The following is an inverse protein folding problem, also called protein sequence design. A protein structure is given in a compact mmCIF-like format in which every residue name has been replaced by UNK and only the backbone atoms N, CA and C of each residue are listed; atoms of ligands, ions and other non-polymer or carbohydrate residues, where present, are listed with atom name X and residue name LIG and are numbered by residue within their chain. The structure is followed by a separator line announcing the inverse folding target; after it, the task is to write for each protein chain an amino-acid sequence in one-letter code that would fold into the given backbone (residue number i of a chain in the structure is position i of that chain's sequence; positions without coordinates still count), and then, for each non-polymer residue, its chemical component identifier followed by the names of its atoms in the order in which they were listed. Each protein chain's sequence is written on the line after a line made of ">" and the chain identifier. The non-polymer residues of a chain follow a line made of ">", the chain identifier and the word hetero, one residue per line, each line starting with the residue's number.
data_IF_265924456535
#
_entry.id   IF_265924456535
#
_cell.length_a   1.000
_cell.length_b   1.000
_cell.length_c   1.000
_cell.angle_alpha   90.00
_cell.angle_beta   90.00
_cell.angle_gamma   90.00
#
_symmetry.space_group_name_H-M   'P 1'
#
loop_
_entity.id
_entity.type
_entity.pdbx_description
1 polymer ?
#
# COMPACT_ATOMS: atom_id res chain seq x y z
N UNK A 1 9.19 -10.56 5.78
CA UNK A 1 8.81 -11.33 4.41
C UNK A 1 8.26 -10.28 3.94
N UNK A 2 7.21 -10.32 3.05
CA UNK A 2 6.15 -9.83 2.16
C UNK A 2 5.00 -8.92 3.68
N UNK A 3 4.66 -10.21 4.29
CA UNK A 3 4.13 -9.89 5.45
C UNK A 3 5.14 -9.69 6.90
N UNK A 4 4.54 -9.10 8.09
CA UNK A 4 4.67 -9.22 9.22
C UNK A 4 4.34 -9.41 10.00
N UNK A 5 4.47 -9.25 11.41
CA UNK A 5 3.80 -9.78 12.74
C UNK A 5 2.12 -9.21 12.74
N UNK A 6 2.15 -7.92 12.07
CA UNK A 6 0.83 -7.25 12.17
C UNK A 6 -0.33 -8.06 11.24
N UNK A 7 -0.06 -8.72 10.59
CA UNK A 7 -0.75 -9.71 9.79
C UNK A 7 -1.12 -10.91 10.53
N UNK A 8 -0.38 -11.18 11.32
CA UNK A 8 -0.78 -12.46 12.11
C UNK A 8 -1.98 -12.02 13.33
N UNK A 9 -1.56 -10.38 13.62
CA UNK A 9 -2.64 -9.87 14.74
C UNK A 9 -3.98 -9.81 14.20
N UNK A 10 -4.24 -9.04 13.07
CA UNK A 10 -5.06 -8.72 12.24
C UNK A 10 -5.94 -10.62 11.83
N UNK A 11 -5.52 -11.53 11.73
CA UNK A 11 -6.05 -13.11 11.60
C UNK A 11 -6.43 -13.57 13.00
N UNK A 12 -5.61 -12.69 14.00
CA UNK A 12 -6.35 -13.04 15.74
C UNK A 12 -7.92 -12.26 15.82
N UNK A 13 -8.08 -11.42 14.96
CA UNK A 13 -9.62 -10.80 15.32
C UNK A 13 -10.39 -11.27 14.63
N UNK A 14 -10.52 -12.42 14.00
CA UNK A 14 -10.87 -13.18 13.13
C UNK A 14 -11.82 -14.56 14.26
N UNK A 15 -13.27 -14.70 14.19
CA UNK A 15 -13.88 -15.78 15.59
C UNK A 15 -15.21 -16.06 14.57
N UNK A 16 -15.30 -17.26 15.49
CA UNK A 16 -16.69 -17.29 15.30
C UNK A 16 -17.94 -16.76 14.66
N UNK A 17 -17.94 -15.49 15.26
CA UNK A 17 -18.74 -14.64 15.38
C UNK A 17 -18.70 -13.66 13.81
N UNK A 18 -17.36 -13.45 13.32
CA UNK A 18 -17.03 -12.66 12.08
C UNK A 18 -16.26 -13.11 11.57
N UNK A 19 -16.37 -14.58 10.87
CA UNK A 19 -15.56 -15.59 10.31
C UNK A 19 -14.54 -14.99 9.36
N UNK A 20 -15.36 -14.03 8.39
CA UNK A 20 -14.94 -12.86 7.30
C UNK A 20 -14.31 -11.94 7.60
N UNK A 21 -13.77 -11.79 8.00
CA UNK A 21 -13.14 -10.23 8.96
C UNK A 21 -11.80 -10.17 7.93
N UNK A 22 -10.97 -11.24 8.34
CA UNK A 22 -9.61 -11.00 7.59
C UNK A 22 -9.79 -10.64 6.12
N UNK A 23 -10.60 -11.73 5.37
CA UNK A 23 -10.94 -11.22 3.83
C UNK A 23 -11.77 -10.16 3.43
N UNK A 24 -12.18 -9.42 3.95
CA UNK A 24 -13.26 -8.39 4.18
C UNK A 24 -12.22 -7.01 4.45
N UNK A 25 -11.05 -7.06 5.48
CA UNK A 25 -10.24 -6.13 5.71
C UNK A 25 -9.49 -5.79 3.93
N UNK A 26 -8.98 -7.41 3.79
CA UNK A 26 -8.13 -6.99 2.82
C UNK A 26 -8.94 -7.08 1.55
N UNK A 27 -10.32 -6.99 1.31
CA UNK A 27 -10.85 -6.85 0.00
C UNK A 27 -10.62 -5.59 -0.11
N UNK A 28 -11.29 -4.52 0.94
CA UNK A 28 -11.11 -2.97 1.17
C UNK A 28 -9.69 -2.24 0.82
N UNK A 29 -8.85 -2.89 1.31
CA UNK A 29 -7.65 -2.72 1.30
C UNK A 29 -6.99 -2.59 -0.42
N UNK A 30 -7.43 -3.55 -0.94
CA UNK A 30 -7.22 -4.00 -2.29
C UNK A 30 -7.71 -2.98 -2.97
N UNK A 31 -8.90 -2.77 -3.27
CA UNK A 31 -9.87 -1.97 -3.53
C UNK A 31 -9.36 -0.21 -3.40
N UNK A 32 -8.97 -0.02 -2.25
CA UNK A 32 -8.65 0.91 -2.45
C UNK A 32 -7.22 1.61 -3.05
N UNK A 33 -6.33 0.51 -2.21
CA UNK A 33 -4.49 0.75 -3.21
C UNK A 33 -4.86 0.74 -4.46
N UNK A 34 -5.89 -0.52 -5.52
CA UNK A 34 -6.13 -0.36 -6.64
C UNK A 34 -6.12 1.62 -7.25
N UNK A 35 -6.89 1.59 -6.47
CA UNK A 35 -7.46 3.11 -6.90
C UNK A 35 -6.49 4.36 -6.38
N UNK A 36 -5.58 4.14 -5.75
CA UNK A 36 -4.57 4.99 -4.66
C UNK A 36 -3.45 5.06 -6.07
N UNK A 37 -2.85 4.04 -6.91
CA UNK A 37 -1.65 3.40 -6.89
C UNK A 37 -2.23 4.23 -8.61
N UNK A 38 -2.94 3.96 -9.08
CA UNK A 38 -3.32 5.07 -10.22
C UNK A 38 -2.61 6.08 -10.27
N UNK A 39 -4.37 6.80 -8.92
CA UNK A 39 -4.00 8.27 -8.92
C UNK A 39 -2.90 8.99 -8.88
N UNK A 40 -1.40 7.97 -8.07
CA UNK A 40 -0.24 8.28 -8.12
C UNK A 40 0.05 8.44 -9.21
N UNK A 41 0.24 7.19 -10.11
CA UNK A 41 0.89 7.57 -11.24
C UNK A 41 0.34 8.82 -11.90
N UNK A 42 -0.69 9.16 -11.88
CA UNK A 42 -1.38 10.55 -12.98
C UNK A 42 -1.07 11.43 -12.56
N UNK A 43 -1.16 11.61 -10.88
CA UNK A 43 -0.33 12.84 -10.01
C UNK A 43 1.49 12.93 -10.71
N UNK A 44 2.12 12.18 -11.22
CA UNK A 44 2.95 12.66 -11.45
C UNK A 44 3.58 12.41 -12.69
N UNK A 45 2.22 12.99 -13.50
CA UNK A 45 2.55 12.81 -15.18
C UNK A 45 1.96 14.44 -15.15
N UNK A 46 1.59 15.11 -13.84
CA UNK A 46 1.10 16.71 -14.20
C UNK A 46 1.88 17.70 -13.76
N UNK A 47 2.07 18.95 -14.82
CA UNK A 47 2.78 19.73 -14.46
C UNK A 47 2.30 20.80 -14.09
N UNK A 48 2.28 21.66 -12.68
CA UNK A 48 3.54 21.30 -12.07
C UNK A 48 3.10 20.56 -11.10
N UNK A 49 4.04 19.14 -10.87
CA UNK A 49 3.76 18.40 -9.78
C UNK A 49 3.61 18.94 -8.30
N UNK A 50 2.17 18.12 -8.00
CA UNK A 50 1.81 18.53 -6.41
C UNK A 50 2.55 17.86 -5.37
N UNK A 51 3.74 17.51 -5.12
CA UNK A 51 4.45 16.69 -3.70
C UNK A 51 3.63 16.68 -2.46
N UNK A 52 3.10 17.82 -1.95
CA UNK A 52 3.01 17.57 -0.69
C UNK A 52 1.52 16.74 -0.97
N UNK A 53 0.31 17.06 -1.83
CA UNK A 53 -1.18 16.20 -2.23
C UNK A 53 -0.32 14.36 -2.39
N UNK A 54 0.77 14.24 -3.30
CA UNK A 54 1.42 13.04 -3.28
C UNK A 54 1.79 12.65 -1.95
N UNK A 55 2.70 13.56 -1.40
CA UNK A 55 3.44 12.64 0.12
C UNK A 55 1.75 12.11 1.22
N UNK A 56 0.63 13.23 1.16
CA UNK A 56 -0.41 12.65 2.11
C UNK A 56 -1.17 11.65 1.21
N UNK A 57 -1.37 11.54 -0.04
CA UNK A 57 -1.46 9.90 -0.03
C UNK A 57 -0.67 8.93 -0.12
N UNK A 58 0.69 8.81 0.16
CA UNK A 58 1.72 7.92 -0.28
C UNK A 58 1.80 7.92 2.04
N UNK A 59 1.60 8.83 2.62
CA UNK A 59 1.27 8.54 4.26
C UNK A 59 0.34 7.91 4.30
N UNK A 60 -0.90 8.13 3.38
CA UNK A 60 -2.01 7.10 4.14
C UNK A 60 -2.42 5.64 3.74
N UNK A 61 -1.85 5.74 2.60
CA UNK A 61 -1.04 4.37 2.35
C UNK A 61 -0.06 3.57 3.05
N UNK A 62 0.44 3.95 3.56
CA UNK A 62 2.06 3.29 4.81
C UNK A 62 0.87 3.02 5.74
N UNK A 63 0.49 3.88 6.17
CA UNK A 63 -0.72 3.05 7.33
C UNK A 63 -1.93 2.32 6.90
N UNK A 64 -2.26 2.28 5.92
CA UNK A 64 -3.24 0.93 5.11
C UNK A 64 -2.25 -0.20 5.15
N UNK A 65 -1.22 0.31 5.06
CA UNK A 65 -0.31 -0.87 4.32
C UNK A 65 0.22 -1.65 6.12
N UNK A 66 0.29 -0.72 6.70
CA UNK A 66 1.27 -1.00 7.94
C UNK A 66 -0.12 -2.27 8.96
N UNK A 67 -1.15 -1.54 8.66
CA UNK A 67 -2.31 -2.27 9.55
C UNK A 67 -2.73 -3.23 8.68
N UNK A 68 -2.55 -4.12 7.79
CA UNK A 68 -2.73 -5.27 7.46
C UNK A 68 -1.48 -5.50 6.90
N UNK A 69 -0.15 -5.73 7.33
CA UNK A 69 1.19 -6.14 8.03
C UNK A 69 2.23 -6.43 6.33
N UNK A 70 1.39 -5.55 5.51
CA UNK A 70 2.21 -5.45 4.38
C UNK A 70 3.42 -5.03 4.15
N UNK A 71 4.41 -5.64 4.89
CA UNK A 71 5.53 -4.72 5.38
C UNK A 71 6.55 -4.30 4.06
N UNK A 72 6.71 -4.80 3.00
CA UNK A 72 7.44 -4.05 2.10
C UNK A 72 6.77 -3.39 1.18
N UNK A 73 5.45 -3.24 1.40
CA UNK A 73 4.92 -2.27 0.79
C UNK A 73 5.26 -0.94 1.29
N UNK A 74 4.68 -0.72 2.77
CA UNK A 74 5.20 -0.20 4.04
C UNK A 74 6.07 0.89 4.03
N UNK A 75 7.32 -0.08 3.84
CA UNK A 75 8.55 0.49 3.36
C UNK A 75 9.03 1.35 2.19
N UNK A 76 8.23 0.45 1.03
CA UNK A 76 8.36 1.48 -0.53
C UNK A 76 8.09 2.88 -0.25
N UNK A 77 6.52 2.73 0.84
CA UNK A 77 6.14 4.63 0.99
C UNK A 77 6.98 5.35 1.80
N UNK A 78 7.59 4.36 2.70
CA UNK A 78 8.43 5.62 3.58
C UNK A 78 9.48 6.06 2.64
N UNK A 79 10.40 5.60 1.89
CA UNK A 79 10.90 5.67 0.83
C UNK A 79 10.42 6.67 -0.36
N UNK A 80 9.09 6.25 -0.49
CA UNK A 80 8.42 7.18 -1.53
C UNK A 80 8.84 8.68 -0.97
N UNK A 81 8.03 8.99 0.04
CA UNK A 81 7.84 10.16 0.80
C UNK A 81 9.24 11.13 1.41
N UNK A 82 10.36 10.63 1.40
CA UNK A 82 11.48 10.89 1.36
C UNK A 82 11.62 11.64 -0.52
N UNK A 83 11.60 11.52 -1.39
CA UNK A 83 11.72 11.67 -2.68
C UNK A 83 10.50 12.62 -2.79
N UNK A 84 9.49 12.90 -2.23
CA UNK A 84 8.49 13.68 -2.03
C UNK A 84 9.15 15.36 -1.48
N UNK A 85 9.43 14.90 -0.50
CA UNK A 85 10.47 16.37 0.35
C UNK A 85 11.29 16.71 -0.38
N UNK A 86 12.23 15.51 -1.03
CA UNK A 86 13.35 16.16 -1.80
C UNK A 86 12.69 16.82 -3.26
N UNK A 87 11.33 17.01 -3.71
CA UNK A 87 10.72 17.58 -4.66
C UNK A 87 11.54 16.60 -5.97
N UNK A 88 11.82 15.36 -5.98
CA UNK A 88 12.81 14.28 -6.62
C UNK A 88 11.60 13.67 -7.52
N UNK A 89 11.16 14.02 -8.87
CA UNK A 89 10.38 13.13 -9.84
C UNK A 89 10.58 11.56 -10.08
N UNK A 90 12.23 11.98 -10.39
CA UNK A 90 12.75 10.15 -10.66
C UNK A 90 12.65 9.26 -9.58
N UNK A 91 13.03 10.01 -8.76
CA UNK A 91 12.89 8.85 -7.28
C UNK A 91 11.47 8.48 -7.06
N UNK A 92 10.35 9.45 -7.09
CA UNK A 92 9.08 9.24 -7.02
C UNK A 92 8.25 8.29 -7.95
N UNK A 93 9.10 7.76 -9.00
CA UNK A 93 8.52 7.55 -10.45
C UNK A 93 9.16 6.14 -10.44
N UNK A 94 10.58 6.12 -9.53
CA UNK A 94 10.70 5.11 -9.17
C UNK A 94 9.94 3.80 -8.29
N UNK A 95 9.95 4.68 -7.06
CA UNK A 95 9.10 4.25 -5.96
C UNK A 95 8.01 3.70 -6.00
N UNK A 96 7.16 4.63 -7.07
CA UNK A 96 6.05 3.89 -7.31
C UNK A 96 5.65 2.55 -7.96
N UNK A 97 7.16 2.68 -8.93
CA UNK A 97 6.69 1.39 -9.59
C UNK A 97 6.93 0.12 -8.45
N UNK A 98 7.89 0.50 -7.69
CA UNK A 98 8.10 -0.78 -6.57
C UNK A 98 7.03 -0.90 -5.76
N UNK A 99 6.35 0.23 -5.18
CA UNK A 99 5.30 0.11 -4.86
C UNK A 99 4.05 -0.81 -5.36
N UNK A 100 3.73 -0.60 -6.53
CA UNK A 100 2.62 -1.52 -7.31
C UNK A 100 3.17 -2.82 -7.26
N UNK A 101 4.62 -2.81 -7.29
CA UNK A 101 5.48 -4.21 -7.69
C UNK A 101 5.10 -5.30 -6.45
N UNK A 102 5.46 -4.58 -5.22
CA UNK A 102 5.23 -5.33 -4.06
C UNK A 102 3.44 -5.44 -3.38
N UNK A 103 2.94 -4.84 -3.84
CA UNK A 103 1.17 -4.86 -3.71
C UNK A 103 1.03 -6.03 -4.38
N UNK A 104 0.91 -5.90 -5.59
CA UNK A 104 0.13 -7.20 -6.71
C UNK A 104 0.69 -8.48 -5.98
N UNK A 105 2.37 -8.59 -5.82
CA UNK A 105 2.85 -9.92 -5.38
C UNK A 105 1.80 -10.00 -4.35
N UNK A 106 2.18 -9.36 -3.03
CA UNK A 106 1.22 -9.37 -1.89
C UNK A 106 0.00 -9.59 -1.98
N UNK A 107 -1.11 -9.08 -3.20
CA UNK A 107 -2.42 -9.08 -3.75
C UNK A 107 -2.39 -10.57 -3.90
N UNK A 108 -1.79 -10.95 -5.01
CA UNK A 108 -1.40 -12.62 -5.58
C UNK A 108 -1.69 -13.80 -4.19
N UNK A 109 -0.80 -13.20 -3.50
CA UNK A 109 -0.64 -14.68 -2.55
C UNK A 109 -1.41 -14.94 -1.45
N UNK A 110 -2.33 -13.17 -1.11
CA UNK A 110 -2.99 -13.43 -0.06
C UNK A 110 -4.80 -13.94 -1.07
N UNK A 111 -4.72 -13.51 -2.01
CA UNK A 111 -5.59 -14.33 -2.90
C UNK A 111 -5.88 -15.66 -3.27
N UNK A 112 -4.81 -16.10 -3.18
CA UNK A 112 -4.58 -17.62 -3.78
C UNK A 112 -5.01 -18.65 -2.67
N UNK A 113 -4.31 -17.51 -0.97
CA UNK A 113 -4.26 -18.58 0.27
C UNK A 113 -6.08 -18.08 0.92
N UNK A 114 -7.07 -17.34 0.24
CA UNK A 114 -7.63 -17.19 1.00
C UNK A 114 -9.09 -17.17 -0.14
N UNK A 115 -8.89 -18.20 -1.23
CA UNK A 115 -9.26 -18.72 -2.27
C UNK A 115 -10.51 -20.16 -2.01
#
# INVERSE_FOLDING_TARGET
>A
GFLDEQFTQLQQLQDETNPDFVTQVLALFFQDSDKLLDNLGKALEKEPIDYKKIDAHVHQFKGSSSSVGAHRVKNACITFRAYCEENNQAGCVQCLQQMKQEYYLVKNKLQELFR
#
